data_IF_935542625263
#
_entry.id   IF_935542625263
#
_cell.length_a   1.000
_cell.length_b   1.000
_cell.length_c   1.000
_cell.angle_alpha   90.00
_cell.angle_beta   90.00
_cell.angle_gamma   90.00
#
_symmetry.space_group_name_H-M   'P 1'
#
loop_
_entity.id
_entity.type
_entity.pdbx_description
1 polymer ?
#
# COMPACT_ATOMS: atom_id res chain seq x y z
N UNK A 1 -19.69 -3.69 -51.22
CA UNK A 1 -18.79 -4.41 -50.34
C UNK A 1 -17.89 -3.03 -49.60
N UNK A 2 -18.87 -3.36 -48.26
CA UNK A 2 -18.03 -1.97 -47.60
C UNK A 2 -16.95 -2.83 -46.56
N UNK A 3 -15.79 -2.05 -46.98
CA UNK A 3 -14.62 -2.23 -46.41
C UNK A 3 -14.62 -1.25 -44.95
N UNK A 4 -14.73 -2.55 -43.87
CA UNK A 4 -14.32 -2.26 -42.55
C UNK A 4 -13.05 -1.42 -42.46
N UNK A 5 -13.00 -0.07 -41.76
CA UNK A 5 -11.81 0.32 -41.97
C UNK A 5 -11.20 -0.28 -40.24
N UNK A 6 -10.10 -0.98 -40.48
CA UNK A 6 -9.24 -1.54 -38.78
C UNK A 6 -8.76 -0.34 -37.85
N UNK A 7 -9.02 1.18 -38.06
CA UNK A 7 -8.73 2.11 -37.23
C UNK A 7 -9.85 2.39 -36.17
N UNK A 8 -10.76 1.93 -36.01
CA UNK A 8 -12.22 2.03 -35.22
C UNK A 8 -12.12 1.06 -34.06
N UNK A 9 -11.91 0.42 -34.03
CA UNK A 9 -11.88 -1.03 -33.38
C UNK A 9 -10.72 -1.12 -32.43
N UNK A 10 -9.75 -0.78 -33.11
CA UNK A 10 -8.16 -0.62 -32.11
C UNK A 10 -8.76 0.91 -30.75
N UNK A 11 -9.23 2.07 -31.15
CA UNK A 11 -8.95 3.11 -31.15
C UNK A 11 -10.31 2.60 -29.32
N UNK A 12 -11.37 1.93 -29.78
CA UNK A 12 -12.95 1.83 -29.36
C UNK A 12 -11.83 0.60 -27.92
N UNK A 13 -11.30 -0.37 -28.30
CA UNK A 13 -10.57 -0.80 -26.95
C UNK A 13 -9.66 -0.64 -26.21
N UNK A 14 -8.73 0.20 -27.00
CA UNK A 14 -7.69 1.52 -25.58
C UNK A 14 -8.53 2.06 -24.94
N UNK A 15 -9.78 2.51 -25.00
CA UNK A 15 -10.60 3.44 -24.09
C UNK A 15 -11.29 2.73 -23.16
N UNK A 16 -11.76 1.01 -23.83
CA UNK A 16 -12.30 0.15 -22.67
C UNK A 16 -11.30 -0.11 -21.74
N UNK A 17 -10.18 -0.32 -22.00
CA UNK A 17 -8.89 -0.67 -21.51
C UNK A 17 -8.43 1.07 -20.18
N UNK A 18 -9.04 1.57 -20.66
CA UNK A 18 -8.50 2.90 -19.90
C UNK A 18 -10.10 3.46 -18.93
N UNK A 19 -11.28 2.48 -19.48
CA UNK A 19 -12.04 3.40 -18.35
C UNK A 19 -11.79 1.92 -17.29
N UNK A 20 -11.67 0.47 -17.63
CA UNK A 20 -11.61 -0.22 -17.23
C UNK A 20 -10.23 -0.30 -15.72
N UNK A 21 -9.37 0.47 -15.86
CA UNK A 21 -8.09 0.95 -15.81
C UNK A 21 -8.68 1.89 -14.56
N UNK A 22 -9.39 2.80 -14.65
CA UNK A 22 -9.89 3.70 -13.74
C UNK A 22 -10.67 3.51 -12.73
N UNK A 23 -11.76 2.29 -13.09
CA UNK A 23 -12.35 1.74 -11.99
C UNK A 23 -11.40 1.12 -11.22
N UNK A 24 -9.95 0.14 -12.11
CA UNK A 24 -9.49 -0.24 -10.94
C UNK A 24 -8.51 0.47 -10.05
N UNK A 25 -8.19 1.78 -10.34
CA UNK A 25 -7.63 2.38 -9.44
C UNK A 25 -8.72 3.05 -8.68
N UNK A 26 -10.10 3.53 -8.61
CA UNK A 26 -11.00 3.64 -7.66
C UNK A 26 -10.90 2.54 -6.81
N UNK A 27 -10.87 1.19 -7.14
CA UNK A 27 -10.84 -0.11 -6.05
C UNK A 27 -9.42 0.05 -4.99
N UNK A 28 -8.38 0.73 -5.74
CA UNK A 28 -7.52 0.93 -5.21
C UNK A 28 -7.27 1.63 -4.12
N UNK A 29 -8.05 3.00 -4.48
CA UNK A 29 -8.12 3.87 -3.55
C UNK A 29 -9.13 3.43 -2.18
N UNK A 30 -10.54 2.55 -2.96
CA UNK A 30 -11.13 1.93 -1.56
C UNK A 30 -10.30 0.88 -0.79
N UNK A 31 -9.66 -0.12 -1.61
CA UNK A 31 -8.87 -0.55 -0.73
C UNK A 31 -7.57 0.07 0.37
N UNK A 32 -6.90 0.90 -0.11
CA UNK A 32 -6.39 2.01 0.95
C UNK A 32 -7.35 2.73 2.11
N UNK A 33 -8.41 2.92 1.20
CA UNK A 33 -9.20 3.06 2.31
C UNK A 33 -9.43 2.65 3.36
N UNK A 34 -9.69 1.21 3.35
CA UNK A 34 -10.38 -0.03 3.77
C UNK A 34 -9.36 -0.75 5.06
N UNK A 35 -8.13 -0.30 4.32
CA UNK A 35 -6.72 -0.45 5.17
C UNK A 35 -6.39 1.01 6.01
N UNK A 36 -6.42 2.03 5.96
CA UNK A 36 -6.11 3.15 6.75
C UNK A 36 -7.36 3.49 7.62
N UNK A 37 -9.01 3.01 7.78
CA UNK A 37 -9.71 3.35 8.29
C UNK A 37 -9.69 2.78 9.88
N UNK A 38 -9.75 1.86 10.22
CA UNK A 38 -9.07 1.06 11.22
C UNK A 38 -8.65 1.96 12.62
N UNK A 39 -7.76 2.83 11.91
CA UNK A 39 -6.82 3.56 12.92
C UNK A 39 -7.66 5.20 13.72
N UNK A 40 -8.73 5.53 13.04
CA UNK A 40 -9.49 6.23 13.18
C UNK A 40 -11.02 5.70 14.03
N UNK A 41 -10.92 4.69 14.62
CA UNK A 41 -11.92 3.82 14.82
C UNK A 41 -11.63 2.58 15.91
N UNK A 42 -10.41 2.68 16.10
CA UNK A 42 -10.20 1.65 17.16
C UNK A 42 -10.06 1.28 18.42
N UNK A 43 -10.55 2.11 19.28
CA UNK A 43 -11.30 1.66 20.53
C UNK A 43 -12.99 1.09 20.07
N UNK A 44 -13.63 1.59 19.67
CA UNK A 44 -14.94 1.19 18.61
C UNK A 44 -14.65 -0.66 18.12
N UNK A 45 -13.52 -0.83 17.69
CA UNK A 45 -13.35 -1.81 17.18
C UNK A 45 -12.97 -2.83 18.28
N UNK A 46 -12.33 -2.43 19.17
CA UNK A 46 -11.69 -3.30 20.38
C UNK A 46 -13.24 -3.62 21.06
N UNK A 47 -14.12 -2.59 21.21
CA UNK A 47 -14.90 -3.04 21.96
C UNK A 47 -15.99 -4.03 20.96
N UNK A 48 -16.32 -3.48 20.07
CA UNK A 48 -16.89 -4.31 19.16
C UNK A 48 -16.58 -5.82 18.88
N UNK A 49 -15.08 -5.65 19.21
CA UNK A 49 -14.69 -7.53 19.07
C UNK A 49 -14.38 -7.62 20.45
N UNK A 50 -14.75 -7.18 21.45
CA UNK A 50 -15.05 -7.92 22.55
C UNK A 50 -13.43 -8.11 23.31
N UNK A 51 -12.18 -7.18 22.34
CA UNK A 51 -10.66 -7.40 22.41
C UNK A 51 -9.81 -6.09 23.09
N UNK A 52 -8.56 -6.42 24.00
CA UNK A 52 -7.78 -5.76 23.95
C UNK A 52 -7.55 -4.81 22.56
N UNK A 53 -7.04 -3.34 23.17
CA UNK A 53 -6.15 -3.05 21.80
C UNK A 53 -5.11 -3.40 21.22
N UNK A 54 -4.47 -4.50 21.98
CA UNK A 54 -2.69 -5.29 21.55
C UNK A 54 -3.75 -6.55 20.66
N UNK A 55 -5.12 -6.78 21.16
CA UNK A 55 -5.71 -8.10 20.43
C UNK A 55 -6.20 -7.24 19.03
N UNK A 56 -6.88 -6.53 18.99
CA UNK A 56 -7.02 -5.27 17.93
C UNK A 56 -5.94 -5.47 16.38
N UNK A 57 -4.77 -4.64 17.50
CA UNK A 57 -3.64 -4.44 16.20
C UNK A 57 -3.16 -6.01 15.76
N UNK A 58 -3.25 -7.46 16.19
CA UNK A 58 -2.72 -8.32 15.78
C UNK A 58 -4.19 -8.92 14.69
N UNK A 59 -4.88 -8.43 15.26
CA UNK A 59 -6.29 -8.70 13.96
C UNK A 59 -5.88 -8.12 12.71
N UNK A 60 -5.79 -6.61 12.92
CA UNK A 60 -5.60 -5.44 11.85
C UNK A 60 -3.82 -6.40 11.10
N UNK A 61 -3.08 -6.69 12.23
CA UNK A 61 -1.51 -7.19 11.00
C UNK A 61 -1.99 -8.38 10.57
N UNK A 62 -2.88 -9.13 10.15
CA UNK A 62 -3.84 -10.46 9.52
C UNK A 62 -3.97 -10.10 8.08
N UNK A 63 -4.41 -8.56 7.58
CA UNK A 63 -4.14 -8.28 6.78
C UNK A 63 -2.63 -8.35 5.52
N UNK A 64 -1.69 -8.29 6.02
CA UNK A 64 -0.26 -8.25 6.06
C UNK A 64 0.18 -9.56 5.66
N UNK A 65 -0.26 -10.61 6.33
CA UNK A 65 0.07 -11.76 5.81
C UNK A 65 -0.90 -12.71 4.35
N UNK A 66 -1.88 -12.36 4.11
CA UNK A 66 -2.39 -12.17 3.05
C UNK A 66 -2.44 -11.70 1.76
N UNK A 67 -2.34 -10.17 2.57
CA UNK A 67 -1.52 -9.39 1.07
C UNK A 67 -0.61 -9.91 0.59
N UNK A 68 0.47 -10.18 1.35
CA UNK A 68 2.04 -10.17 0.81
C UNK A 68 1.68 -11.61 -0.18
N UNK A 69 1.16 -13.00 0.48
CA UNK A 69 1.49 -14.27 0.17
C UNK A 69 0.50 -14.02 -1.66
N UNK A 70 -1.06 -13.48 -1.57
CA UNK A 70 -1.55 -13.55 -2.49
C UNK A 70 -0.96 -12.12 -3.97
N UNK A 71 0.45 -11.34 -2.91
CA UNK A 71 0.74 -10.54 -3.87
C UNK A 71 1.85 -11.19 -5.25
N UNK A 72 2.19 -12.92 -4.84
CA UNK A 72 2.78 -13.42 -5.69
C UNK A 72 2.11 -14.21 -6.63
N UNK A 73 0.34 -14.30 -6.02
CA UNK A 73 -0.34 -15.20 -6.73
C UNK A 73 -1.10 -13.96 -7.76
N UNK A 74 -1.29 -13.22 -7.50
CA UNK A 74 -2.49 -12.06 -8.54
C UNK A 74 -1.52 -11.54 -10.04
N UNK A 75 -0.22 -11.83 -10.00
CA UNK A 75 0.00 -11.70 -11.45
C UNK A 75 0.10 -12.38 -12.10
N UNK A 76 0.47 -14.20 -11.69
CA UNK A 76 0.31 -14.71 -12.83
C UNK A 76 -1.18 -15.30 -12.83
N UNK A 77 -2.48 -15.07 -12.33
CA UNK A 77 -3.42 -15.20 -12.04
C UNK A 77 -3.58 -14.17 -13.73
N UNK A 78 -3.55 -12.98 -13.42
CA UNK A 78 -3.85 -11.99 -14.20
C UNK A 78 -2.91 -12.20 -16.06
N UNK A 79 -1.87 -12.67 -15.68
CA UNK A 79 -1.18 -13.22 -17.15
C UNK A 79 -2.15 -14.46 -17.60
N UNK A 80 -2.72 -14.99 -16.24
CA UNK A 80 -3.37 -16.47 -17.35
C UNK A 80 -5.14 -16.07 -17.37
N UNK A 81 -5.71 -15.25 -16.47
CA UNK A 81 -6.93 -15.07 -17.03
C UNK A 81 -7.60 -14.13 -16.90
N UNK A 82 -6.86 -13.03 -17.69
CA UNK A 82 -6.89 -11.45 -17.68
C UNK A 82 -7.37 -11.06 -16.62
N UNK A 83 -7.53 -9.87 -16.59
CA UNK A 83 -7.96 -8.61 -15.53
C UNK A 83 -9.55 -8.43 -15.28
N UNK A 84 -10.40 -9.23 -16.72
CA UNK A 84 -11.72 -9.32 -16.16
C UNK A 84 -12.38 -9.90 -15.38
N UNK A 85 -11.61 -11.07 -15.10
CA UNK A 85 -12.21 -12.09 -13.93
C UNK A 85 -11.58 -11.82 -12.92
N UNK A 86 -10.25 -11.73 -12.98
CA UNK A 86 -8.90 -11.61 -11.78
C UNK A 86 -9.19 -10.27 -10.68
N UNK A 87 -9.79 -9.09 -11.78
CA UNK A 87 -9.69 -7.56 -10.83
C UNK A 87 -10.73 -8.08 -10.24
N UNK A 88 -12.22 -8.22 -10.25
CA UNK A 88 -13.07 -8.75 -9.67
C UNK A 88 -13.39 -9.25 -8.79
N UNK A 89 -12.08 -10.87 -8.98
CA UNK A 89 -12.47 -11.55 -7.77
C UNK A 89 -11.61 -11.35 -6.67
N UNK A 90 -10.76 -10.35 -6.88
CA UNK A 90 -9.70 -9.47 -5.75
C UNK A 90 -10.77 -8.88 -5.28
N UNK A 91 -12.01 -7.86 -5.92
CA UNK A 91 -12.80 -7.18 -5.39
C UNK A 91 -13.66 -7.50 -4.07
N UNK A 92 -14.25 -8.90 -4.96
CA UNK A 92 -15.24 -9.62 -4.19
C UNK A 92 -14.38 -10.40 -2.84
N UNK A 93 -13.30 -10.71 -2.92
CA UNK A 93 -12.75 -11.44 -1.74
C UNK A 93 -12.43 -9.95 -0.61
N UNK A 94 -12.50 -8.67 -1.28
CA UNK A 94 -12.14 -7.54 -0.07
C UNK A 94 -13.37 -7.12 0.57
N UNK A 95 -14.34 -6.82 -0.78
CA UNK A 95 -15.41 -6.66 0.08
C UNK A 95 -16.21 -7.50 0.89
N UNK A 96 -16.27 -9.26 0.74
CA UNK A 96 -16.93 -10.09 2.07
C UNK A 96 -15.85 -10.24 2.88
N UNK A 97 -14.97 -9.58 3.05
CA UNK A 97 -13.85 -9.23 3.85
C UNK A 97 -14.29 -7.94 4.80
N UNK A 98 -14.91 -6.88 4.32
CA UNK A 98 -15.90 -5.90 4.77
C UNK A 98 -16.52 -6.18 5.84
N UNK A 99 -17.52 -6.71 4.44
CA UNK A 99 -18.82 -7.47 5.46
C UNK A 99 -18.69 -8.43 6.55
N UNK A 100 -17.78 -9.68 6.04
CA UNK A 100 -17.58 -10.42 7.94
C UNK A 100 -16.83 -9.05 8.99
N UNK A 101 -16.03 -8.79 8.77
CA UNK A 101 -15.55 -7.59 9.78
C UNK A 101 -16.43 -6.76 10.21
N UNK A 102 -17.77 -6.34 9.40
CA UNK A 102 -18.66 -5.76 9.87
C UNK A 102 -19.26 -6.57 11.17
N UNK A 103 -19.05 -8.01 11.55
CA UNK A 103 -19.79 -8.24 12.24
C UNK A 103 -18.96 -8.94 13.52
N UNK A 104 -19.84 -8.25 14.54
CA UNK A 104 -18.98 -7.74 15.80
C UNK A 104 -18.68 -9.23 16.31
N UNK A 105 -17.78 -10.00 16.24
CA UNK A 105 -17.18 -10.89 16.53
C UNK A 105 -15.82 -11.34 16.18
N UNK A 106 -14.86 -11.24 17.10
CA UNK A 106 -13.36 -11.23 17.14
C UNK A 106 -13.32 -12.60 15.70
N UNK A 107 -13.27 -13.93 15.77
CA UNK A 107 -13.11 -14.73 15.05
C UNK A 107 -13.61 -14.32 13.27
N UNK A 108 -15.12 -14.12 13.76
CA UNK A 108 -15.13 -13.57 11.96
C UNK A 108 -14.89 -12.55 11.64
N UNK A 109 -14.52 -10.89 12.69
CA UNK A 109 -13.82 -9.89 11.89
C UNK A 109 -12.23 -10.38 11.78
N UNK A 110 -11.56 -11.40 12.11
CA UNK A 110 -10.64 -11.98 11.79
C UNK A 110 -10.50 -12.63 10.36
N UNK A 111 -11.04 -13.41 10.39
CA UNK A 111 -11.33 -13.93 8.90
C UNK A 111 -11.89 -12.45 7.84
N UNK A 112 -12.29 -11.78 8.24
CA UNK A 112 -12.84 -10.86 7.17
C UNK A 112 -11.37 -9.71 6.62
N UNK A 113 -10.57 -10.21 8.24
CA UNK A 113 -9.35 -8.73 7.79
C UNK A 113 -8.43 -9.56 6.43
N UNK A 114 -8.30 -11.26 7.08
CA UNK A 114 -7.60 -12.12 6.17
C UNK A 114 -8.20 -11.59 5.13
N UNK A 115 -9.62 -11.83 4.76
CA UNK A 115 -10.07 -11.81 3.12
C UNK A 115 -10.30 -10.32 2.47
N UNK A 116 -10.03 -9.34 3.42
CA UNK A 116 -9.36 -7.98 3.05
C UNK A 116 -8.06 -8.17 2.27
N UNK A 117 -7.14 -8.71 3.26
CA UNK A 117 -5.83 -8.67 2.40
C UNK A 117 -5.80 -9.50 1.17
N UNK A 118 -6.31 -10.62 1.21
CA UNK A 118 -6.16 -11.55 -0.14
C UNK A 118 -6.41 -10.52 -1.10
N UNK A 119 -7.97 -9.90 -1.51
CA UNK A 119 -8.34 -9.44 -2.12
C UNK A 119 -7.35 -7.85 -2.70
N UNK A 120 -7.22 -7.49 -1.82
CA UNK A 120 -6.39 -6.19 -1.50
C UNK A 120 -5.16 -6.53 -2.66
N UNK A 121 -4.04 -7.56 -2.40
CA UNK A 121 -3.14 -8.23 -3.33
C UNK A 121 -3.60 -7.79 -5.08
N UNK A 122 -5.36 -8.05 -5.36
CA UNK A 122 -5.28 -7.74 -6.73
C UNK A 122 -5.12 -5.63 -7.54
N UNK A 123 -5.39 -5.19 -6.01
CA UNK A 123 -5.36 -3.75 -6.78
C UNK A 123 -4.67 -3.18 -7.35
N UNK A 124 -3.45 -3.08 -7.21
CA UNK A 124 -2.31 -2.15 -7.68
C UNK A 124 -1.90 -3.16 -9.08
N UNK A 125 -1.56 -4.52 -8.60
CA UNK A 125 -1.60 -5.46 -9.82
C UNK A 125 -2.30 -5.48 -11.18
N UNK A 126 -3.58 -5.15 -10.52
CA UNK A 126 -4.80 -5.66 -11.77
C UNK A 126 -4.88 -3.94 -12.64
N UNK A 127 -4.49 -2.75 -11.84
CA UNK A 127 -4.70 -1.39 -12.79
C UNK A 127 -3.70 -1.26 -13.39
N UNK A 128 -2.07 -1.90 -12.81
CA UNK A 128 -0.86 -2.02 -13.89
C UNK A 128 -1.18 -2.51 -14.53
N UNK A 129 -1.85 -3.62 -14.73
CA UNK A 129 -1.97 -4.78 -16.09
C UNK A 129 -3.21 -3.85 -17.16
N UNK A 130 -4.10 -3.32 -16.48
CA UNK A 130 -5.39 -2.65 -17.36
C UNK A 130 -4.54 -0.95 -17.67
N UNK A 131 -3.65 -0.78 -16.99
CA UNK A 131 -3.01 0.21 -17.70
C UNK A 131 -1.92 0.39 -19.16
N UNK A 132 -1.10 -1.42 -18.79
CA UNK A 132 -0.59 -1.36 -19.84
C UNK A 132 -1.04 -1.88 -21.29
N UNK A 133 -2.64 -2.44 -21.09
CA UNK A 133 -3.39 -2.32 -22.47
C UNK A 133 -3.91 -0.96 -22.75
N UNK A 134 -4.13 -0.42 -22.05
CA UNK A 134 -5.38 1.06 -22.28
C UNK A 134 -4.21 2.25 -22.53
N UNK A 135 -3.00 2.07 -22.28
CA UNK A 135 -2.16 3.52 -22.77
C UNK A 135 -1.18 2.99 -23.35
N UNK A 136 -0.68 4.39 -24.19
CA UNK A 136 0.86 3.76 -25.03
C UNK A 136 1.84 3.77 -24.22
N UNK A 137 3.39 3.68 -24.36
CA UNK A 137 3.87 3.26 -23.78
C UNK A 137 4.78 4.67 -22.92
N UNK A 138 4.37 5.92 -23.80
CA UNK A 138 4.56 7.07 -23.58
C UNK A 138 3.87 7.69 -22.41
N UNK A 139 2.40 6.64 -21.87
CA UNK A 139 1.78 7.40 -20.81
C UNK A 139 1.41 6.51 -19.92
N UNK A 140 2.25 5.21 -20.07
CA UNK A 140 2.00 4.39 -19.59
C UNK A 140 3.11 4.50 -17.65
N UNK A 141 3.72 4.84 -17.73
CA UNK A 141 4.07 5.32 -16.39
C UNK A 141 3.55 6.87 -15.54
N UNK A 142 2.83 7.38 -16.36
CA UNK A 142 1.91 8.61 -15.72
C UNK A 142 0.95 7.98 -15.53
N UNK A 143 0.03 6.91 -15.52
CA UNK A 143 -0.82 6.45 -15.50
C UNK A 143 -0.78 4.95 -14.43
N UNK A 144 0.45 4.34 -14.12
CA UNK A 144 1.19 4.23 -12.86
C UNK A 144 1.12 5.27 -11.80
N UNK A 145 2.12 5.94 -11.96
CA UNK A 145 1.87 6.55 -10.86
C UNK A 145 0.82 7.28 -10.21
N UNK A 146 -0.23 7.99 -11.27
CA UNK A 146 -1.84 8.21 -10.71
C UNK A 146 -2.38 6.95 -10.09
N UNK A 147 -1.89 5.96 -10.44
CA UNK A 147 -2.70 4.91 -9.82
C UNK A 147 -2.09 4.88 -8.17
N UNK A 148 -1.05 4.98 -8.00
CA UNK A 148 -0.31 5.00 -6.79
C UNK A 148 -0.79 6.32 -6.23
N UNK A 149 -0.79 7.73 -6.60
CA UNK A 149 -1.68 8.38 -6.08
C UNK A 149 -2.93 8.65 -5.65
N UNK A 150 -3.73 7.71 -6.37
CA UNK A 150 -5.03 7.45 -5.44
C UNK A 150 -5.38 6.47 -4.88
N UNK A 151 -4.43 5.26 -4.72
CA UNK A 151 -4.17 4.50 -3.58
C UNK A 151 -4.09 5.59 -2.78
N UNK A 152 -3.07 6.28 -2.39
CA UNK A 152 -2.59 7.15 -1.28
C UNK A 152 -3.69 7.91 -1.02
N UNK A 153 -4.10 8.36 -1.79
CA UNK A 153 -5.34 9.31 -1.45
C UNK A 153 -6.67 8.69 -0.96
N UNK A 154 -6.58 7.51 -1.23
CA UNK A 154 -7.42 6.94 -0.71
C UNK A 154 -7.42 6.20 0.84
N UNK A 155 -5.98 6.54 1.07
CA UNK A 155 -5.70 6.01 2.61
C UNK A 155 -5.49 7.38 3.50
N UNK A 156 -4.88 8.48 2.65
CA UNK A 156 -5.30 10.10 3.42
C UNK A 156 -6.92 10.28 3.97
N UNK A 157 -7.90 9.89 2.74
CA UNK A 157 -9.66 9.71 2.99
C UNK A 157 -10.12 9.02 4.03
N UNK A 158 -9.26 7.61 4.17
CA UNK A 158 -9.98 6.47 5.31
C UNK A 158 -9.66 6.57 6.52
N UNK A 159 -9.18 8.34 6.54
CA UNK A 159 -8.22 8.70 8.01
C UNK A 159 -9.34 10.05 8.27
N UNK A 160 -8.83 11.05 7.23
CA UNK A 160 -9.47 12.48 7.24
C UNK A 160 -10.87 12.76 7.18
N UNK A 161 -11.78 11.60 6.09
CA UNK A 161 -13.00 11.97 5.59
C UNK A 161 -13.53 10.27 6.66
N UNK A 162 -13.47 9.64 7.37
CA UNK A 162 -14.18 8.82 7.75
C UNK A 162 -13.94 8.39 9.48
N UNK A 163 -12.74 9.38 9.75
CA UNK A 163 -12.92 9.70 11.47
C UNK A 163 -14.14 10.50 11.98
N UNK A 164 -14.79 11.61 11.34
CA UNK A 164 -16.05 12.21 11.75
C UNK A 164 -17.01 12.07 11.50
N UNK A 165 -17.07 10.69 10.36
CA UNK A 165 -18.06 10.00 9.69
C UNK A 165 -18.41 9.53 11.03
N UNK A 166 -17.80 8.55 11.85
CA UNK A 166 -17.53 7.44 13.01
C UNK A 166 -18.29 8.30 14.02
N UNK A 167 -17.61 9.46 14.19
CA UNK A 167 -18.38 10.15 15.87
C UNK A 167 -18.94 10.67 14.83
N UNK A 168 -19.89 10.82 13.97
CA UNK A 168 -20.94 11.85 14.51
C UNK A 168 -22.24 11.07 13.49
N UNK A 169 -21.78 10.23 12.45
CA UNK A 169 -23.39 9.88 11.76
C UNK A 169 -23.52 8.09 11.60
N UNK A 170 -22.40 7.34 11.44
CA UNK A 170 -22.68 6.13 11.09
C UNK A 170 -21.90 4.89 11.77
N UNK A 171 -22.57 4.23 12.30
CA UNK A 171 -21.89 2.91 13.22
C UNK A 171 -20.45 2.50 12.35
N UNK A 172 -20.00 1.93 13.26
CA UNK A 172 -18.70 1.23 12.78
C UNK A 172 -18.93 -0.33 11.63
N UNK A 173 -20.38 -0.56 12.26
CA UNK A 173 -20.81 -1.87 11.22
C UNK A 173 -21.21 -1.07 9.88
N UNK A 174 -22.22 -0.42 9.93
CA UNK A 174 -22.51 0.67 8.44
C UNK A 174 -21.72 0.92 7.68
N UNK A 175 -20.74 1.65 8.29
CA UNK A 175 -19.25 1.95 7.71
C UNK A 175 -18.81 0.66 6.83
N UNK A 176 -18.47 -0.42 7.70
CA UNK A 176 -18.15 -1.59 6.70
C UNK A 176 -19.11 -2.04 5.85
N UNK A 177 -20.22 -2.52 6.20
CA UNK A 177 -20.83 -2.82 5.37
C UNK A 177 -21.19 -2.01 3.75
N UNK A 178 -21.36 -1.00 4.12
CA UNK A 178 -21.21 0.39 2.99
C UNK A 178 -20.48 0.39 1.92
N UNK A 179 -19.32 0.07 2.70
CA UNK A 179 -17.74 -0.39 1.92
C UNK A 179 -17.89 -1.20 0.86
N UNK A 180 -18.26 -2.12 1.77
CA UNK A 180 -18.19 -3.41 1.32
C UNK A 180 -19.29 -3.73 -0.18
N UNK A 181 -20.47 -3.05 0.36
CA UNK A 181 -21.76 -2.68 -1.31
C UNK A 181 -20.56 -2.19 -1.73
N UNK A 182 -20.17 -1.06 -1.57
CA UNK A 182 -19.49 -0.09 -2.78
C UNK A 182 -18.47 -0.92 -3.25
N UNK A 183 -17.99 -1.42 -3.00
CA UNK A 183 -16.29 -2.20 -3.85
C UNK A 183 -17.18 -3.36 -4.22
N UNK A 184 -18.41 -4.14 -4.50
CA UNK A 184 -19.30 -5.19 -4.83
C UNK A 184 -19.59 -4.60 -6.25
N UNK A 185 -20.44 -2.76 -6.20
CA UNK A 185 -20.95 -2.89 -7.21
C UNK A 185 -19.73 -1.82 -8.58
N UNK A 186 -18.62 -1.63 -7.65
CA UNK A 186 -17.41 -1.49 -8.74
C UNK A 186 -17.34 -2.27 -8.85
N UNK A 187 -17.01 -3.35 -8.74
CA UNK A 187 -16.63 -4.75 -9.34
C UNK A 187 -17.28 -5.12 -10.57
N UNK A 188 -18.71 -5.26 -10.01
CA UNK A 188 -19.93 -5.72 -11.30
C UNK A 188 -19.47 -4.33 -12.59
N UNK A 189 -19.70 -3.32 -11.98
CA UNK A 189 -19.03 -2.46 -13.39
C UNK A 189 -17.52 -2.26 -13.81
N UNK A 190 -16.74 -2.95 -13.18
CA UNK A 190 -15.23 -2.87 -14.01
C UNK A 190 -15.06 -4.40 -14.53
N UNK A 191 -16.38 -5.11 -14.04
CA UNK A 191 -16.23 -6.97 -15.29
C UNK A 191 -17.22 -6.62 -16.59
N UNK A 192 -18.44 -5.66 -16.41
CA UNK A 192 -18.54 -5.41 -17.40
C UNK A 192 -18.32 -4.41 -18.26
N UNK A 193 -17.19 -3.60 -18.27
CA UNK A 193 -16.78 -2.50 -18.52
C UNK A 193 -15.03 -3.01 -19.19
N UNK A 194 -14.57 -3.71 -18.45
CA UNK A 194 -13.34 -4.72 -19.46
C UNK A 194 -13.28 -5.42 -20.30
N UNK A 195 -12.80 -5.35 -21.51
CA UNK A 195 -12.82 -6.16 -22.28
C UNK A 195 -12.56 -7.81 -22.07
N UNK A 196 -13.14 -8.66 -23.41
CA UNK A 196 -12.99 -9.90 -22.99
C UNK A 196 -11.76 -10.55 -24.13
N UNK A 197 -10.53 -10.27 -23.19
CA UNK A 197 -9.39 -11.01 -23.66
C UNK A 197 -9.21 -11.91 -24.04
N UNK A 198 -9.22 -13.01 -25.32
CA UNK A 198 -8.43 -14.08 -25.42
C UNK A 198 -6.65 -14.02 -24.86
N UNK A 199 -6.91 -14.23 -23.59
CA UNK A 199 -5.16 -14.01 -23.34
C UNK A 199 -4.56 -15.44 -23.83
N UNK A 200 -4.08 -15.18 -25.09
CA UNK A 200 -3.05 -16.29 -25.83
C UNK A 200 -1.88 -16.84 -25.06
N UNK A 201 -2.21 -17.64 -23.93
CA UNK A 201 -1.08 -18.48 -22.93
C UNK A 201 -0.91 -19.21 -24.05
N UNK A 202 0.64 -18.76 -23.83
CA UNK A 202 1.67 -19.73 -24.62
C UNK A 202 1.89 -21.50 -23.95
N UNK A 203 2.17 -22.22 -24.43
CA UNK A 203 1.79 -23.96 -23.93
C UNK A 203 2.80 -23.45 -23.15
N UNK A 204 4.19 -23.57 -23.33
CA UNK A 204 5.18 -23.35 -22.17
C UNK A 204 5.18 -22.67 -21.03
N UNK A 205 4.11 -21.61 -21.17
CA UNK A 205 3.45 -20.85 -19.58
C UNK A 205 2.71 -21.70 -18.88
N UNK A 206 2.04 -22.72 -19.36
CA UNK A 206 1.04 -23.38 -18.30
C UNK A 206 1.92 -24.46 -17.51
N UNK A 207 3.27 -24.86 -17.75
CA UNK A 207 4.24 -25.92 -17.63
C UNK A 207 4.90 -25.87 -16.06
N UNK A 208 5.31 -24.23 -15.78
CA UNK A 208 5.59 -23.87 -14.36
C UNK A 208 5.20 -22.60 -13.96
N UNK A 209 4.64 -22.35 -12.72
CA UNK A 209 3.89 -20.95 -12.20
C UNK A 209 5.19 -20.56 -11.28
N UNK A 210 6.00 -21.38 -11.28
CA UNK A 210 6.98 -20.88 -10.42
C UNK A 210 8.53 -20.41 -10.86
N UNK A 211 8.53 -21.03 -11.89
CA UNK A 211 9.66 -20.63 -13.15
C UNK A 211 10.22 -18.96 -13.14
N UNK A 212 9.52 -17.85 -13.18
CA UNK A 212 9.67 -16.72 -13.16
C UNK A 212 9.79 -16.22 -11.86
N UNK A 213 9.58 -16.96 -11.08
CA UNK A 213 9.93 -16.46 -9.61
C UNK A 213 11.44 -16.98 -9.04
N UNK A 214 11.67 -18.47 -9.54
CA UNK A 214 12.67 -19.02 -9.46
C UNK A 214 14.30 -17.69 -9.84
N UNK A 215 13.75 -17.66 -10.76
CA UNK A 215 14.75 -16.58 -11.90
C UNK A 215 15.07 -15.06 -10.53
N UNK A 216 13.85 -14.46 -10.25
CA UNK A 216 14.11 -13.46 -9.39
C UNK A 216 14.32 -13.52 -7.69
N UNK A 217 13.80 -14.76 -7.36
CA UNK A 217 14.58 -14.86 -6.29
C UNK A 217 15.77 -15.56 -5.83
N UNK A 218 16.73 -15.89 -6.90
CA UNK A 218 18.05 -16.38 -7.31
C UNK A 218 18.75 -15.17 -7.15
N UNK A 219 18.22 -13.97 -7.65
CA UNK A 219 18.81 -12.22 -7.70
C UNK A 219 18.98 -11.82 -6.10
N UNK A 220 19.88 -11.73 -5.69
CA UNK A 220 20.28 -11.18 -4.02
C UNK A 220 19.79 -10.02 -4.22
N UNK A 221 19.46 -9.21 -5.22
CA UNK A 221 19.67 -7.64 -5.10
C UNK A 221 18.09 -7.60 -5.02
N UNK A 222 17.14 -8.86 -5.62
CA UNK A 222 15.40 -8.77 -5.17
C UNK A 222 15.09 -8.29 -3.62
N UNK A 223 16.26 -9.68 -2.82
CA UNK A 223 15.75 -9.25 -1.67
C UNK A 223 16.08 -7.99 -0.99
N UNK A 224 17.30 -6.93 -1.26
CA UNK A 224 17.73 -5.79 -1.35
C UNK A 224 16.44 -4.68 -1.50
N UNK A 225 16.11 -5.15 -2.35
CA UNK A 225 14.95 -4.09 -2.99
C UNK A 225 13.45 -4.19 -2.23
N UNK A 226 13.49 -5.44 -1.73
CA UNK A 226 12.17 -5.92 -1.08
C UNK A 226 12.29 -5.24 0.80
N UNK A 227 13.62 -5.89 0.86
CA UNK A 227 13.80 -5.19 2.45
C UNK A 227 13.55 -4.05 2.48
N UNK A 228 14.81 -3.35 1.72
CA UNK A 228 14.45 -1.62 2.06
C UNK A 228 12.89 -1.17 1.54
N UNK A 229 12.99 -1.60 0.42
CA UNK A 229 11.20 -0.95 0.32
C UNK A 229 10.08 -1.47 1.46
N UNK A 230 10.18 -2.25 2.52
CA UNK A 230 9.69 -3.31 3.15
C UNK A 230 9.66 -1.69 4.84
N UNK A 231 11.21 -1.94 4.88
CA UNK A 231 11.30 -0.92 5.94
C UNK A 231 10.92 0.63 6.23
N UNK A 232 10.76 1.05 4.97
CA UNK A 232 10.29 2.27 3.90
C UNK A 232 8.89 2.24 4.34
N UNK A 233 8.24 1.47 3.67
CA UNK A 233 6.86 1.22 4.06
C UNK A 233 6.29 1.12 5.78
N UNK A 234 7.06 0.51 6.09
CA UNK A 234 6.46 0.22 7.35
C UNK A 234 6.24 1.25 8.73
N UNK A 235 6.69 2.27 8.57
CA UNK A 235 6.09 3.87 9.18
C UNK A 235 5.06 3.76 8.96
N UNK A 236 4.46 4.08 7.43
CA UNK A 236 3.40 4.59 7.19
C UNK A 236 2.30 3.05 7.12
N UNK A 237 2.49 2.05 7.64
CA UNK A 237 1.94 1.15 7.37
C UNK A 237 1.13 0.55 8.65
N UNK A 238 2.07 0.71 9.33
CA UNK A 238 1.93 0.04 11.20
C UNK A 238 1.86 1.57 11.74
N UNK A 239 3.28 2.45 11.70
CA UNK A 239 3.07 3.49 12.76
C UNK A 239 1.79 4.87 12.11
N UNK A 240 1.62 4.77 11.16
CA UNK A 240 0.40 5.48 10.94
C UNK A 240 -1.09 5.24 10.87
N UNK A 241 -0.88 4.12 9.54
CA UNK A 241 -2.52 3.42 9.65
C UNK A 241 -2.81 2.43 10.77
N UNK A 242 -2.45 1.93 11.72
CA UNK A 242 -2.86 1.67 12.91
C UNK A 242 -2.87 1.97 14.03
N UNK A 243 -1.57 2.74 14.62
CA UNK A 243 -0.99 3.39 15.93
C UNK A 243 -1.50 4.79 15.64
N UNK A 244 -0.98 5.19 14.77
CA UNK A 244 -0.92 6.83 14.54
C UNK A 244 -1.87 7.72 14.97
N UNK A 245 -3.15 7.84 15.35
CA UNK A 245 -4.27 8.65 15.88
C UNK A 245 -3.93 8.24 17.58
N UNK A 246 -3.62 7.13 17.95
CA UNK A 246 -3.74 6.89 19.35
C UNK A 246 -2.45 7.45 19.98
N UNK A 247 -1.14 7.58 19.65
CA UNK A 247 -0.11 8.01 20.36
C UNK A 247 -0.37 9.06 20.20
N UNK A 248 -0.77 9.98 18.62
CA UNK A 248 -0.77 11.42 18.93
C UNK A 248 -1.99 12.46 19.99
N UNK A 249 -2.96 11.30 20.43
CA UNK A 249 -3.93 11.31 21.46
C UNK A 249 -3.54 11.02 22.48
N UNK A 250 -2.66 9.83 22.89
CA UNK A 250 -2.41 9.66 23.97
C UNK A 250 -0.94 10.05 24.86
N UNK A 251 0.11 9.92 23.61
CA UNK A 251 1.52 10.66 24.07
C UNK A 251 1.64 12.20 24.05
N UNK A 252 0.72 12.46 23.17
CA UNK A 252 0.56 14.32 22.60
C UNK A 252 -0.26 15.25 23.03
N UNK A 253 -1.08 14.24 23.63
CA UNK A 253 -2.41 14.90 24.17
C UNK A 253 -3.51 15.75 23.26
N UNK A 254 -3.23 15.25 21.90
CA UNK A 254 -4.04 16.12 20.76
C UNK A 254 -5.34 15.85 20.66
N UNK A 255 -6.04 16.56 20.97
CA UNK A 255 -7.42 16.30 20.15
C UNK A 255 -7.98 15.15 19.52
N UNK A 256 -8.77 14.65 19.49
CA UNK A 256 -9.36 13.36 18.28
C UNK A 256 -9.01 14.31 16.50
N UNK A 257 -9.42 14.75 16.68
CA UNK A 257 -9.97 15.82 15.50
C UNK A 257 -8.22 16.07 14.73
N UNK A 258 -7.24 16.85 15.79
CA UNK A 258 -5.88 16.42 15.58
C UNK A 258 -5.22 16.26 14.70
N UNK A 259 -5.36 15.07 15.72
CA UNK A 259 -4.81 13.55 15.78
C UNK A 259 -4.86 12.96 14.17
N UNK A 260 -5.75 12.85 14.00
CA UNK A 260 -6.50 12.86 12.64
C UNK A 260 -6.24 13.12 11.60
N UNK A 261 -6.33 14.50 11.86
CA UNK A 261 -5.45 15.28 10.82
C UNK A 261 -3.93 15.46 10.88
N UNK A 262 -3.32 14.84 11.63
CA UNK A 262 -2.10 15.15 11.19
C UNK A 262 -1.83 13.96 10.78
N UNK A 263 -2.03 12.59 11.22
CA UNK A 263 -1.52 11.24 11.23
C UNK A 263 -1.91 11.63 9.09
N UNK A 264 -2.91 12.05 8.64
CA UNK A 264 -3.55 11.90 7.26
C UNK A 264 -2.91 12.57 6.45
N UNK A 265 -1.46 13.17 7.16
CA UNK A 265 -0.88 13.85 6.21
C UNK A 265 -0.13 12.96 5.74
N UNK A 266 0.77 12.13 5.86
CA UNK A 266 1.32 10.90 5.35
C UNK A 266 1.11 10.06 4.37
N UNK A 267 -0.48 9.39 4.34
CA UNK A 267 -0.49 9.16 3.21
C UNK A 267 -0.77 10.61 1.68
N UNK A 268 -1.23 11.77 2.45
CA UNK A 268 -1.25 12.79 1.30
C UNK A 268 -0.15 12.67 0.90
N UNK A 269 0.53 13.17 1.76
CA UNK A 269 2.67 13.08 1.34
C UNK A 269 2.92 12.41 0.42
N UNK A 270 2.37 11.10 0.76
CA UNK A 270 2.86 10.11 -0.46
C UNK A 270 2.20 10.28 -1.82
N UNK A 271 0.84 10.98 -1.98
CA UNK A 271 0.41 11.12 -3.48
C UNK A 271 1.48 12.33 -3.89
N UNK A 272 2.44 13.37 -3.06
CA UNK A 272 3.24 14.13 -3.83
C UNK A 272 4.46 13.70 -4.10
N UNK A 273 4.88 12.77 -3.18
CA UNK A 273 6.49 12.45 -2.94
C UNK A 273 6.34 11.60 -3.84
N UNK A 274 5.55 10.72 -4.49
CA UNK A 274 5.85 9.02 -5.06
C UNK A 274 6.13 9.86 -6.88
N UNK A 275 5.38 10.80 -7.62
CA UNK A 275 5.75 11.30 -8.45
C UNK A 275 7.22 12.26 -8.52
N UNK A 276 7.43 13.01 -6.98
CA UNK A 276 8.61 13.48 -7.21
C UNK A 276 9.60 12.91 -7.13
N UNK A 277 9.64 11.46 -5.97
CA UNK A 277 10.96 10.63 -6.21
C UNK A 277 11.43 10.30 -7.53
N UNK A 278 10.44 9.77 -8.25
CA UNK A 278 10.19 9.40 -9.46
C UNK A 278 10.92 10.30 -10.44
N UNK A 279 10.42 11.56 -10.40
CA UNK A 279 10.75 12.30 -11.47
C UNK A 279 12.43 12.49 -10.92
N UNK A 280 12.60 12.95 -9.81
CA UNK A 280 14.16 13.05 -9.13
C UNK A 280 15.15 11.98 -9.62
N UNK A 281 14.77 10.96 -9.48
CA UNK A 281 15.51 9.50 -9.80
C UNK A 281 15.70 9.33 -11.18
N UNK A 282 14.68 10.17 -12.38
CA UNK A 282 14.50 10.13 -13.89
C UNK A 282 15.64 11.40 -13.34
N UNK A 283 15.40 12.60 -13.50
CA UNK A 283 16.40 13.85 -13.65
C UNK A 283 18.25 13.45 -13.09
N UNK A 284 18.51 12.83 -12.00
CA UNK A 284 19.73 12.50 -11.64
C UNK A 284 19.98 11.59 -12.20
N UNK A 285 19.21 10.75 -13.38
CA UNK A 285 19.93 9.42 -13.83
C UNK A 285 20.81 8.34 -12.55
N UNK A 286 20.23 8.53 -11.40
CA UNK A 286 20.54 7.23 -10.36
C UNK A 286 20.06 6.85 -9.46
N UNK A 287 19.14 5.79 -9.14
CA UNK A 287 18.23 5.57 -8.81
C UNK A 287 18.67 5.39 -7.40
N UNK A 288 19.37 5.01 -6.95
CA UNK A 288 20.36 4.82 -5.28
C UNK A 288 20.73 6.14 -4.75
N UNK A 289 20.54 7.41 -5.32
CA UNK A 289 20.90 8.45 -4.69
C UNK A 289 19.55 9.53 -4.58
N UNK A 290 18.71 8.89 -5.66
CA UNK A 290 17.31 9.53 -5.23
C UNK A 290 16.71 8.50 -3.81
N UNK A 291 16.95 7.92 -3.74
CA UNK A 291 16.69 6.70 -2.80
C UNK A 291 16.99 7.24 -1.22
N UNK A 292 18.20 6.90 -1.28
CA UNK A 292 18.90 7.54 -0.50
C UNK A 292 18.69 8.77 0.20
N UNK A 293 18.35 10.14 -0.54
CA UNK A 293 17.84 11.27 -0.42
C UNK A 293 16.58 11.39 -0.26
N UNK A 294 15.68 10.64 -0.13
CA UNK A 294 15.00 10.03 0.56
C UNK A 294 14.59 9.19 2.21
N UNK A 295 15.70 8.86 1.87
CA UNK A 295 15.72 7.65 3.59
C UNK A 295 16.48 9.17 4.49
N UNK A 296 17.09 9.27 3.86
CA UNK A 296 17.82 10.69 4.78
C UNK A 296 16.53 12.25 5.53
N UNK A 297 15.14 12.16 4.40
CA UNK A 297 14.63 13.13 4.49
C UNK A 297 13.79 12.73 5.55
N UNK A 298 13.32 11.50 5.59
CA UNK A 298 12.55 10.64 6.10
C UNK A 298 12.70 10.57 7.34
N UNK A 299 14.69 10.10 7.49
CA UNK A 299 15.31 10.61 9.10
C UNK A 299 15.22 11.48 9.80
N UNK A 300 15.55 12.98 9.08
CA UNK A 300 15.41 13.90 9.56
C UNK A 300 13.87 14.42 9.75
N UNK A 301 13.03 13.98 9.33
CA UNK A 301 11.26 13.97 10.24
C UNK A 301 11.27 13.26 10.91
N UNK A 302 11.74 12.20 10.86
CA UNK A 302 11.03 11.14 12.42
C UNK A 302 12.42 11.68 13.42
N UNK A 303 13.64 12.06 12.81
CA UNK A 303 14.41 12.22 14.21
C UNK A 303 13.82 13.73 15.16
N UNK A 304 13.48 14.77 14.02
CA UNK A 304 12.78 15.64 14.77
C UNK A 304 11.36 15.71 15.14
N UNK A 305 10.51 14.69 15.21
CA UNK A 305 9.39 13.90 15.85
C UNK A 305 9.87 13.74 17.43
N UNK A 306 10.92 12.72 17.51
CA UNK A 306 11.58 12.06 18.21
C UNK A 306 12.60 12.58 19.37
N UNK A 307 13.46 13.95 18.74
CA UNK A 307 14.41 14.87 19.79
C UNK A 307 13.92 15.97 19.69
N UNK A 308 13.19 16.61 19.08
CA UNK A 308 12.50 18.28 19.36
C UNK A 308 11.19 17.79 18.54
N UNK A 309 10.19 17.27 18.69
CA UNK A 309 8.76 17.24 18.48
C UNK A 309 7.90 18.97 18.91
N UNK A 310 8.57 19.57 19.10
CA UNK A 310 7.73 20.85 19.23
C UNK A 310 8.16 22.17 18.35
N UNK A 311 9.35 21.22 17.59
CA UNK A 311 10.30 22.39 16.59
C UNK A 311 8.92 23.03 15.31
N UNK A 312 8.75 22.12 14.80
CA UNK A 312 7.56 22.34 13.66
C UNK A 312 6.41 21.51 14.12
N UNK A 313 5.09 22.58 13.77
CA UNK A 313 4.04 21.27 13.74
C UNK A 313 3.73 19.83 13.35
N UNK A 314 3.33 19.06 14.27
CA UNK A 314 3.09 17.65 13.54
C UNK A 314 2.87 17.67 11.91
N UNK A 315 1.85 18.21 11.98
CA UNK A 315 0.73 18.11 10.34
C UNK A 315 2.14 18.02 9.45
N UNK A 316 2.67 19.23 9.58
CA UNK A 316 3.90 19.54 8.53
C UNK A 316 4.64 18.11 8.40
N UNK A 317 5.25 18.44 9.97
CA UNK A 317 6.80 17.02 9.69
C UNK A 317 5.63 15.81 9.48
N UNK A 318 4.81 15.43 9.63
CA UNK A 318 4.32 14.49 8.91
C UNK A 318 3.73 14.27 7.21
N UNK A 319 3.31 15.64 6.82
CA UNK A 319 3.37 15.58 5.22
C UNK A 319 4.72 15.79 4.82
N UNK A 320 5.87 15.94 5.58
CA UNK A 320 7.06 16.22 5.03
C UNK A 320 7.88 14.65 4.97
N UNK A 321 7.13 14.17 5.72
CA UNK A 321 7.71 12.80 6.11
C UNK A 321 7.20 11.82 4.66
N UNK A 322 5.67 11.88 4.47
CA UNK A 322 5.17 11.51 3.96
C UNK A 322 5.68 11.48 2.47
N UNK A 323 6.12 13.00 1.79
CA UNK A 323 6.56 13.49 0.48
C UNK A 323 8.32 12.78 0.54
N UNK A 324 8.35 12.36 1.60
CA UNK A 324 9.67 11.69 1.60
C UNK A 324 9.84 10.45 1.27
N UNK A 325 8.82 9.53 2.02
CA UNK A 325 8.14 8.47 1.88
C UNK A 325 8.19 7.58 0.24
N UNK A 326 7.42 8.95 -0.43
CA UNK A 326 7.15 8.47 -1.85
C UNK A 326 8.99 7.57 -2.39
N UNK A 327 10.05 8.18 -1.56
CA UNK A 327 10.81 7.20 -2.46
C UNK A 327 10.80 5.89 -2.16
N UNK A 328 10.00 5.02 -1.27
CA UNK A 328 9.90 3.59 -1.34
C UNK A 328 9.52 3.19 -2.13
N UNK A 329 8.88 3.59 -3.67
CA UNK A 329 8.79 2.83 -4.71
C UNK A 329 9.85 3.08 -5.63
N UNK A 330 10.99 3.80 -5.07
CA UNK A 330 12.73 3.59 -5.96
C UNK A 330 12.74 1.96 -6.10
N UNK A 331 12.96 1.42 -4.95
CA UNK A 331 13.51 -0.11 -4.86
C UNK A 331 12.36 -1.05 -5.91
N UNK A 332 11.23 -0.27 -6.50
CA UNK A 332 10.14 -1.43 -7.08
C UNK A 332 11.02 -0.89 -8.91
N UNK A 333 11.63 -0.07 -9.25
CA UNK A 333 12.52 0.29 -10.61
C UNK A 333 13.58 -0.62 -10.36
N UNK A 334 14.52 -0.10 -9.35
CA UNK A 334 15.60 -1.12 -9.37
C UNK A 334 15.67 -2.79 -9.86
N UNK A 335 14.45 -3.51 -8.85
CA UNK A 335 14.41 -4.68 -9.22
C UNK A 335 13.95 -5.00 -10.48
N UNK A 336 12.85 -4.43 -11.40
CA UNK A 336 12.73 -4.52 -12.44
C UNK A 336 13.83 -4.43 -13.32
N UNK A 337 15.03 -3.34 -13.38
CA UNK A 337 16.01 -3.05 -13.96
C UNK A 337 17.36 -3.93 -13.77
N UNK A 338 17.36 -4.83 -12.64
CA UNK A 338 17.88 -5.87 -11.96
C UNK A 338 17.77 -7.47 -12.14
N UNK A 339 16.77 -7.52 -12.70
CA UNK A 339 16.24 -8.84 -13.37
C UNK A 339 15.82 -8.87 -15.00
N UNK A 340 16.26 -10.09 -15.58
CA UNK A 340 15.79 -10.00 -16.91
C UNK A 340 14.31 -9.22 -17.31
N UNK A 341 14.21 -8.79 -18.56
CA UNK A 341 12.57 -8.17 -19.17
C UNK A 341 11.52 -8.94 -19.03
N UNK A 342 11.90 -10.52 -19.26
CA UNK A 342 10.70 -11.29 -19.35
C UNK A 342 10.16 -11.79 -17.85
N UNK A 343 11.01 -11.68 -16.60
CA UNK A 343 10.37 -11.77 -15.23
C UNK A 343 10.04 -10.29 -14.82
N UNK A 344 10.09 -9.24 -15.21
CA UNK A 344 9.33 -7.81 -14.57
C UNK A 344 8.23 -8.09 -13.96
N UNK A 345 6.99 -8.90 -14.30
CA UNK A 345 5.97 -9.02 -13.58
C UNK A 345 5.88 -9.77 -12.44
N UNK A 346 6.21 -10.79 -12.07
CA UNK A 346 7.23 -11.45 -11.10
C UNK A 346 8.48 -11.14 -10.47
N UNK A 347 8.89 -9.81 -10.69
CA UNK A 347 9.56 -9.08 -10.20
C UNK A 347 8.55 -7.96 -9.40
N UNK A 348 7.61 -7.68 -9.77
CA UNK A 348 6.78 -6.64 -8.95
C UNK A 348 5.99 -7.83 -8.09
N UNK A 349 5.56 -8.77 -8.03
CA UNK A 349 4.84 -9.44 -6.98
C UNK A 349 6.15 -10.27 -6.13
N UNK A 350 7.46 -10.37 -6.35
CA UNK A 350 8.18 -10.83 -5.26
C UNK A 350 8.95 -9.33 -4.33
N UNK A 351 8.40 -8.57 -5.15
CA UNK A 351 8.86 -7.15 -3.78
C UNK A 351 7.91 -6.89 -2.97
N UNK A 352 6.50 -6.99 -3.53
CA UNK A 352 5.39 -6.85 -3.19
C UNK A 352 5.66 -7.72 -1.89
N UNK A 353 5.75 -8.65 -2.23
CA UNK A 353 5.95 -10.09 -1.17
C UNK A 353 6.93 -9.78 -0.44
N UNK A 354 8.01 -9.30 -0.05
CA UNK A 354 8.93 -9.28 0.56
C UNK A 354 8.55 -8.04 1.56
N UNK A 355 8.06 -6.73 0.54
CA UNK A 355 7.76 -5.60 1.16
C UNK A 355 6.65 -5.51 2.70
N UNK A 356 5.51 -5.97 1.85
CA UNK A 356 4.51 -6.37 3.08
C UNK A 356 4.79 -7.84 4.35
N UNK A 357 5.57 -8.87 3.62
CA UNK A 357 6.43 -9.63 4.93
C UNK A 357 6.88 -8.99 5.76
N UNK A 358 7.91 -7.77 5.49
CA UNK A 358 8.69 -6.92 6.64
C UNK A 358 7.32 -6.62 7.35
N UNK A 359 6.61 -5.87 7.03
CA UNK A 359 5.29 -5.32 7.50
C UNK A 359 4.57 -6.30 8.30
N UNK A 360 4.16 -7.64 7.80
CA UNK A 360 3.95 -8.56 8.65
C UNK A 360 4.40 -8.81 9.72
N UNK A 361 5.98 -9.26 9.80
CA UNK A 361 6.92 -8.92 11.12
C UNK A 361 7.35 -7.87 11.90
N UNK A 362 7.32 -6.67 11.34
CA UNK A 362 7.62 -5.38 11.90
C UNK A 362 6.46 -5.15 12.74
N UNK A 363 4.96 -5.26 12.67
CA UNK A 363 3.78 -4.98 13.17
C UNK A 363 3.53 -5.48 14.41
N UNK A 364 3.66 -6.89 14.79
CA UNK A 364 3.71 -7.55 16.11
C UNK A 364 4.98 -6.93 16.86
N UNK A 365 6.10 -6.81 16.12
CA UNK A 365 7.40 -6.38 17.51
C UNK A 365 6.79 -4.72 18.03
N UNK A 366 6.84 -4.17 17.01
CA UNK A 366 6.11 -3.03 17.19
C UNK A 366 4.95 -2.64 18.33
N UNK A 367 4.20 -3.61 18.06
CA UNK A 367 2.79 -3.89 19.35
C UNK A 367 3.32 -4.29 20.54
N UNK A 368 4.05 -5.49 20.39
CA UNK A 368 4.85 -5.88 21.63
C UNK A 368 5.37 -5.25 22.90
N UNK A 369 6.20 -4.82 22.23
CA UNK A 369 7.09 -3.64 23.02
C UNK A 369 6.43 -2.10 23.39
N UNK A 370 5.46 -1.91 22.24
CA UNK A 370 5.18 0.03 22.20
C UNK A 370 3.99 -0.10 22.58
N UNK A 371 3.28 -1.18 21.76
CA UNK A 371 1.18 -0.95 21.68
C UNK A 371 0.95 -1.15 22.72
N UNK A 372 1.28 -2.36 23.82
CA UNK A 372 1.13 -2.31 25.52
C UNK A 372 1.08 -1.18 26.44
N UNK A 373 2.21 -0.53 26.15
CA UNK A 373 2.69 0.62 27.11
C UNK A 373 1.13 1.71 26.55
N UNK A 374 0.72 2.03 25.76
CA UNK A 374 0.04 3.22 25.01
C UNK A 374 -1.47 2.87 26.73
N UNK A 375 -1.44 4.26 27.19
CA UNK A 375 -2.63 4.37 28.11
C UNK A 375 -2.45 3.93 29.39
N UNK A 376 -1.61 3.62 29.62
CA UNK A 376 -1.01 3.05 30.91
C UNK A 376 -0.91 4.17 31.92
N UNK A 377 -1.58 4.41 33.20
CA UNK A 377 -1.08 5.59 34.03
C UNK A 377 0.51 5.65 34.43
N UNK A 378 1.07 3.88 34.17
CA UNK A 378 2.51 4.29 35.04
C UNK A 378 2.89 4.53 34.14
N UNK A 379 2.93 5.06 33.15
CA UNK A 379 4.23 5.44 32.04
C UNK A 379 3.97 6.93 31.82
N UNK A 380 5.37 7.61 31.77
CA UNK A 380 5.01 8.53 31.37
C UNK A 380 5.19 8.72 29.43
N UNK A 381 3.92 9.59 29.00
CA UNK A 381 3.60 9.66 28.26
C UNK A 381 5.08 10.16 26.84
N UNK A 382 5.42 11.31 27.61
CA UNK A 382 6.38 11.89 26.78
C UNK A 382 7.94 11.04 26.10
N UNK A 383 7.89 10.20 27.21
CA UNK A 383 9.10 9.00 27.52
C UNK A 383 8.53 7.58 26.13
N UNK A 384 7.25 8.00 26.40
CA UNK A 384 6.57 6.51 25.53
C UNK A 384 6.49 7.05 23.76
N UNK A 385 6.41 8.56 23.51
CA UNK A 385 6.12 8.95 22.28
C UNK A 385 7.54 8.80 22.09
N UNK A 386 8.74 9.29 22.66
CA UNK A 386 10.03 9.23 22.24
C UNK A 386 10.78 7.97 22.20
N UNK A 387 10.19 7.15 22.55
CA UNK A 387 10.67 5.59 22.31
C UNK A 387 10.04 4.80 21.03
N UNK A 388 8.99 5.26 20.79
CA UNK A 388 7.73 4.94 19.94
C UNK A 388 8.49 5.30 18.00
N UNK A 389 8.69 6.72 18.48
CA UNK A 389 9.21 7.48 17.03
C UNK A 389 10.96 7.03 17.04
N UNK A 390 11.89 6.84 18.17
CA UNK A 390 12.84 6.05 18.05
C UNK A 390 13.12 5.02 17.23
N UNK A 391 11.86 4.13 17.50
CA UNK A 391 11.51 2.67 17.14
C UNK A 391 12.04 3.18 15.09
N UNK A 392 11.06 4.03 15.08
CA UNK A 392 11.24 4.38 13.51
C UNK A 392 12.39 5.05 13.18
N UNK A 393 13.01 5.50 13.95
CA UNK A 393 14.30 6.13 13.45
C UNK A 393 15.26 4.72 13.10
N UNK A 394 15.22 3.94 14.19
CA UNK A 394 16.09 3.03 13.93
C UNK A 394 15.78 2.00 12.58
N UNK A 395 14.81 2.06 12.25
CA UNK A 395 13.90 1.05 11.19
C UNK A 395 14.71 1.80 10.21
N UNK A 396 14.19 3.06 9.98
CA UNK A 396 15.04 3.74 8.97
C UNK A 396 16.73 3.84 8.77
N UNK A 397 17.03 3.94 9.94
CA UNK A 397 18.78 3.65 9.86
C UNK A 397 18.73 2.41 9.02
N UNK A 398 18.63 1.29 9.50
CA UNK A 398 18.87 -0.03 9.07
C UNK A 398 18.17 -0.04 7.69
N UNK A 399 16.98 0.62 7.01
CA UNK A 399 16.89 1.10 5.54
C UNK A 399 17.84 1.82 4.94
N UNK A 400 18.75 2.33 5.54
CA UNK A 400 19.73 3.73 4.80
C UNK A 400 20.82 2.37 4.60
N UNK A 401 21.79 1.45 5.81
CA UNK A 401 22.59 0.94 6.16
C UNK A 401 22.16 -0.59 4.79
N UNK A 402 21.03 -0.65 5.10
CA UNK A 402 20.87 -1.86 3.78
C UNK A 402 21.11 -1.14 2.39
N UNK A 403 20.25 -0.02 2.37
CA UNK A 403 20.22 0.53 0.74
C UNK A 403 21.84 0.57 0.24
N UNK A 404 22.77 0.61 1.08
CA UNK A 404 24.11 0.92 0.50
C UNK A 404 24.58 -0.09 -0.34
N UNK A 405 23.57 -1.26 -0.08
CA UNK A 405 24.39 -2.83 -0.79
C UNK A 405 23.08 -2.62 -1.77
N UNK A 406 22.34 -2.33 -2.17
CA UNK A 406 22.08 -2.02 -3.53
C UNK A 406 22.80 -1.67 -4.85
N UNK A 407 22.59 -2.48 -5.58
CA UNK A 407 23.65 -1.88 -6.98
C UNK A 407 22.89 -0.43 -8.21
N UNK A 408 22.91 0.26 -8.35
CA UNK A 408 22.67 1.91 -9.18
C UNK A 408 22.84 0.98 -10.26
N UNK A 409 21.33 1.52 -10.47
CA UNK A 409 20.40 0.94 -12.22
C UNK A 409 20.60 1.72 -12.70
N UNK A 410 20.69 2.99 -12.45
CA UNK A 410 20.30 4.31 -13.63
C UNK A 410 21.46 4.81 -14.77
N UNK A 411 20.36 5.58 -15.45
CA UNK A 411 21.04 5.94 -17.06
C UNK A 411 22.51 6.28 -16.64
N UNK A 412 22.87 6.92 -15.83
CA UNK A 412 24.28 7.05 -15.42
C UNK A 412 25.15 6.22 -15.15
N UNK A 413 24.95 4.86 -14.99
CA UNK A 413 25.85 3.49 -14.98
C UNK A 413 25.91 2.89 -16.43
N UNK A 414 24.90 3.26 -17.42
CA UNK A 414 25.03 2.97 -18.62
C UNK A 414 25.83 3.33 -19.96
N UNK A 415 26.80 4.60 -19.16
CA UNK A 415 27.64 5.16 -19.82
C UNK A 415 29.15 4.75 -18.97
#
# INVERSE_FOLDING_TARGET
MSANSPGTTASGHAKAYAIAWLLAAVFYFLEYASRAAPAVMMPELAQAFEVSVLGLSSILGLYYYTYSTTSLVAGVLLDRWGARYVVPIGMVLLALGCLLFAVPKESIGSAGRLLQGAGSAFAFTGAVYLASHGFSAKKLATAIGFTQCLGMLGGSMGQIAVGPLIHGFVTVTTFWVALGVIVLLVAAVLFAMTPNEQVAVSPAAHANLLAPYKVVFSNPQSYLCGLVSGLLFTPTTIGDMVWGVRFFQQDRLFSYHDAVFAISMVPLGWVVGCPLFGWLADALGRRKLALIIGICLMLVCAAQLTFAPGLLPAPLTLLAFGIASGAAMIPYTIIKEANPDNVKGSATGAINFITFSVTALVGPVFASRLGKSVGTPTIDPQAHFFQSTLFWVVILVAALLVSLFLRETGRAVAR
#
